data_IF_744407298172
#
_entry.id   IF_744407298172
#
_cell.length_a   1.000
_cell.length_b   1.000
_cell.length_c   1.000
_cell.angle_alpha   90.00
_cell.angle_beta   90.00
_cell.angle_gamma   90.00
#
_symmetry.space_group_name_H-M   'P 1'
#
loop_
_entity.id
_entity.type
_entity.pdbx_description
1 polymer ?
#
# COMPACT_ATOMS: atom_id res chain seq x y z
N UNK A 1 -4.53 25.85 -7.63
CA UNK A 1 -4.68 24.69 -6.32
C UNK A 1 -3.40 25.08 -5.83
N UNK A 2 -3.00 24.70 -4.57
CA UNK A 2 -1.66 24.21 -4.03
C UNK A 2 -1.08 23.31 -3.44
N UNK A 3 -0.02 23.21 -3.22
CA UNK A 3 0.49 21.59 -2.91
C UNK A 3 -0.56 20.41 -2.31
N UNK A 4 -0.70 21.35 -1.11
CA UNK A 4 -1.82 20.74 -0.04
C UNK A 4 -2.93 20.19 -1.18
N UNK A 5 -3.77 21.23 -1.43
CA UNK A 5 -4.97 20.75 -2.01
C UNK A 5 -4.67 20.04 -2.86
N UNK A 6 -4.07 19.47 -3.84
CA UNK A 6 -3.80 18.57 -4.73
C UNK A 6 -3.63 17.39 -4.07
N UNK A 7 -2.72 17.45 -2.79
CA UNK A 7 -2.84 15.96 -2.32
C UNK A 7 -4.27 15.71 -1.52
N UNK A 8 -4.69 16.64 -1.10
CA UNK A 8 -6.24 16.28 -0.33
C UNK A 8 -7.16 15.84 -1.60
N UNK A 9 -7.33 16.74 -2.95
CA UNK A 9 -7.41 15.59 -4.30
C UNK A 9 -7.73 14.13 -4.07
N UNK A 10 -6.18 14.21 -4.61
CA UNK A 10 -5.73 13.02 -4.96
C UNK A 10 -6.08 11.85 -4.01
N UNK A 11 -5.70 12.09 -2.66
CA UNK A 11 -6.14 11.25 -1.21
C UNK A 11 -7.83 10.60 -1.37
N UNK A 12 -8.47 11.95 -1.56
CA UNK A 12 -10.33 11.96 -0.97
C UNK A 12 -10.42 10.73 -2.78
N UNK A 13 -10.11 11.13 -4.19
CA UNK A 13 -10.04 10.23 -5.20
C UNK A 13 -9.46 8.94 -4.82
N UNK A 14 -8.58 8.62 -4.58
CA UNK A 14 -8.13 7.68 -4.25
C UNK A 14 -8.62 6.54 -2.96
N UNK A 15 -9.58 7.20 -1.92
CA UNK A 15 -10.60 6.50 -1.00
C UNK A 15 -11.66 6.13 -1.87
N UNK A 16 -12.03 6.93 -2.97
CA UNK A 16 -13.48 6.77 -3.15
C UNK A 16 -13.09 5.48 -4.16
N UNK A 17 -12.14 5.62 -5.40
CA UNK A 17 -11.46 4.46 -6.06
C UNK A 17 -11.25 3.21 -5.06
N UNK A 18 -10.80 3.48 -4.43
CA UNK A 18 -10.20 1.32 -3.41
C UNK A 18 -10.56 1.82 -2.17
N UNK A 19 -11.84 1.91 -1.79
CA UNK A 19 -12.31 1.96 -0.39
C UNK A 19 -12.18 0.67 -0.05
N UNK A 20 -11.49 -0.44 -0.50
CA UNK A 20 -10.99 -1.96 0.66
C UNK A 20 -9.53 -2.41 -0.26
N UNK A 21 -8.57 -1.97 0.96
CA UNK A 21 -7.23 -2.59 0.00
C UNK A 21 -6.64 -3.70 0.03
N UNK A 22 -6.62 -4.67 -0.41
CA UNK A 22 -6.26 -5.73 0.15
C UNK A 22 -4.43 -5.81 0.87
N UNK A 23 -4.31 -6.66 1.77
CA UNK A 23 -3.31 -6.91 2.45
C UNK A 23 -1.95 -7.21 1.04
N UNK A 24 -0.51 -6.52 1.22
CA UNK A 24 0.42 -6.27 0.09
C UNK A 24 1.36 -7.35 -0.05
N UNK A 25 1.55 -8.17 1.35
CA UNK A 25 2.18 -9.25 0.96
C UNK A 25 1.48 -10.37 2.20
N UNK A 26 1.01 -11.90 1.49
CA UNK A 26 0.82 -12.51 2.33
C UNK A 26 1.45 -13.00 3.48
N UNK A 27 0.78 -13.22 4.36
CA UNK A 27 1.10 -13.89 6.14
C UNK A 27 0.18 -14.20 6.77
N UNK A 28 0.64 -14.81 7.81
CA UNK A 28 0.21 -15.28 9.28
C UNK A 28 0.21 -14.74 10.26
N UNK A 29 1.39 -14.00 10.17
CA UNK A 29 1.60 -13.24 11.83
C UNK A 29 2.53 -12.60 11.47
N UNK A 30 3.05 -11.34 12.74
CA UNK A 30 4.13 -10.20 12.47
C UNK A 30 5.37 -10.65 11.90
N UNK A 31 5.95 -11.89 12.41
CA UNK A 31 7.30 -12.12 12.35
C UNK A 31 7.09 -12.43 11.04
N UNK A 32 6.27 -13.39 9.91
CA UNK A 32 6.09 -13.73 8.37
C UNK A 32 5.84 -12.77 7.70
N UNK A 33 5.43 -11.73 8.20
CA UNK A 33 5.22 -10.34 7.62
C UNK A 33 6.05 -9.79 6.96
N UNK A 34 7.53 -9.30 8.57
CA UNK A 34 8.44 -8.94 8.68
C UNK A 34 10.00 -9.36 7.66
N UNK A 35 9.53 -11.02 7.54
CA UNK A 35 10.17 -11.98 6.45
C UNK A 35 9.80 -11.41 5.00
N UNK A 36 8.30 -11.28 4.81
CA UNK A 36 8.06 -10.65 3.34
C UNK A 36 8.59 -9.64 2.74
N UNK A 37 8.37 -8.71 4.01
CA UNK A 37 8.79 -7.16 3.52
C UNK A 37 10.33 -6.77 3.16
N UNK A 38 11.19 -7.74 3.86
CA UNK A 38 12.49 -7.80 3.75
C UNK A 38 12.86 -8.61 2.31
N UNK A 39 11.95 -9.48 1.74
CA UNK A 39 11.91 -10.02 0.40
C UNK A 39 11.73 -9.01 -0.83
N UNK A 40 10.66 -8.56 -0.37
CA UNK A 40 10.30 -7.17 -1.03
C UNK A 40 10.82 -6.77 -1.97
N UNK A 41 11.85 -5.88 -1.43
CA UNK A 41 13.10 -5.01 -1.22
C UNK A 41 13.33 -5.51 -3.15
N UNK A 42 13.02 -4.40 -3.62
CA UNK A 42 13.70 -4.13 -5.28
C UNK A 42 12.80 -5.28 -5.93
N UNK A 43 11.78 -5.72 -5.49
CA UNK A 43 11.00 -6.45 -6.13
C UNK A 43 9.52 -6.62 -6.08
N UNK A 44 8.88 -6.98 -7.22
CA UNK A 44 7.02 -6.43 -6.92
C UNK A 44 6.52 -8.03 -5.81
N UNK A 45 5.58 -7.70 -5.37
CA UNK A 45 4.78 -8.36 -4.41
C UNK A 45 4.19 -9.48 -5.43
N UNK A 46 4.19 -9.49 -6.37
CA UNK A 46 3.35 -11.01 -7.37
C UNK A 46 4.28 -12.13 -7.44
N UNK A 47 5.69 -12.20 -7.14
CA UNK A 47 6.62 -13.25 -7.70
C UNK A 47 6.68 -14.32 -6.12
#
# INVERSE_FOLDING_TARGET
MTKKERADFVINTLNDLYPTIPIPLDHKDPYTLLIAVLLSAQCTDVR
#
